data_IF_248860505022
#
_entry.id   IF_248860505022
#
_cell.length_a   1.000
_cell.length_b   1.000
_cell.length_c   1.000
_cell.angle_alpha   90.00
_cell.angle_beta   90.00
_cell.angle_gamma   90.00
#
_symmetry.space_group_name_H-M   'P 1'
#
loop_
_entity.id
_entity.type
_entity.pdbx_description
1 polymer ?
#
# COMPACT_ATOMS: atom_id res chain seq x y z
N UNK A 1 3.25 16.26 18.33
CA UNK A 1 2.95 14.68 17.62
C UNK A 1 2.32 14.07 16.58
N UNK A 2 3.01 13.89 15.44
CA UNK A 2 2.12 13.23 13.95
C UNK A 2 0.89 12.57 14.09
N UNK A 3 -0.28 12.94 13.75
CA UNK A 3 -1.48 11.94 13.94
C UNK A 3 -1.51 10.44 13.03
N UNK A 4 -0.46 10.54 12.45
CA UNK A 4 -0.10 9.23 11.88
C UNK A 4 0.84 8.15 12.51
N UNK A 5 1.51 8.74 13.84
CA UNK A 5 2.55 7.95 14.67
C UNK A 5 1.71 7.66 16.21
N UNK A 6 0.95 6.57 15.89
CA UNK A 6 0.56 6.11 17.05
C UNK A 6 1.16 5.10 17.78
N UNK A 7 1.31 5.22 19.23
CA UNK A 7 1.82 3.64 19.75
C UNK A 7 1.17 2.03 19.99
N UNK A 8 0.10 2.08 18.87
CA UNK A 8 -0.50 0.96 18.44
C UNK A 8 -0.67 1.26 16.87
N UNK A 9 -0.66 -0.30 16.34
CA UNK A 9 -1.15 -0.20 15.08
C UNK A 9 -2.58 0.10 14.88
N UNK A 10 -3.30 1.39 14.19
CA UNK A 10 -4.69 1.57 13.77
C UNK A 10 -4.72 1.54 12.24
N UNK A 11 -6.03 1.15 11.90
CA UNK A 11 -6.30 1.34 10.42
C UNK A 11 -6.74 2.94 10.12
N UNK A 12 -5.72 3.47 9.88
CA UNK A 12 -6.16 5.09 9.47
C UNK A 12 -6.80 4.90 8.25
N UNK A 13 -7.80 5.72 8.29
CA UNK A 13 -8.66 5.76 7.27
C UNK A 13 -8.23 6.97 6.36
N UNK A 14 -7.47 7.05 5.19
CA UNK A 14 -6.78 8.01 4.21
C UNK A 14 -6.98 9.44 3.72
N UNK A 15 -6.79 10.30 4.59
CA UNK A 15 -7.94 11.44 4.01
C UNK A 15 -7.54 12.09 2.62
N UNK A 16 -8.04 11.67 2.06
CA UNK A 16 -8.42 11.64 0.18
C UNK A 16 -9.26 12.74 -0.30
N UNK A 17 -9.03 13.30 -1.00
CA UNK A 17 -9.66 14.13 -1.94
C UNK A 17 -10.42 12.94 -2.78
N UNK A 18 -11.74 12.26 -3.04
CA UNK A 18 -12.20 11.21 -3.43
C UNK A 18 -12.45 11.51 -5.15
N UNK A 19 -12.92 12.87 -5.68
CA UNK A 19 -12.80 12.84 -6.63
C UNK A 19 -11.30 13.14 -7.72
N UNK A 20 -10.39 13.75 -6.59
CA UNK A 20 -8.69 14.07 -7.38
C UNK A 20 -8.28 12.57 -6.83
N UNK A 21 -8.41 11.79 -6.60
CA UNK A 21 -8.17 10.44 -6.39
C UNK A 21 -8.94 9.36 -7.57
N UNK A 22 -9.60 9.64 -8.13
CA UNK A 22 -10.32 9.42 -9.21
C UNK A 22 -9.76 9.56 -10.31
N UNK A 23 -9.44 11.04 -10.81
CA UNK A 23 -8.94 11.96 -11.57
C UNK A 23 -7.49 11.13 -11.76
N UNK A 24 -6.62 11.00 -10.39
CA UNK A 24 -5.29 10.68 -10.72
C UNK A 24 -4.69 9.46 -10.95
N UNK A 25 -6.17 8.62 -10.77
CA UNK A 25 -6.28 6.86 -11.23
C UNK A 25 -6.47 7.01 -12.41
N UNK A 26 -7.34 7.86 -12.86
CA UNK A 26 -7.28 7.70 -14.46
C UNK A 26 -6.15 7.93 -15.32
N UNK A 27 -5.30 9.13 -14.87
CA UNK A 27 -4.43 9.70 -15.51
C UNK A 27 -3.44 8.65 -15.52
N UNK A 28 -3.67 7.65 -13.93
CA UNK A 28 -2.24 6.00 -13.85
C UNK A 28 -3.11 5.35 -15.01
N UNK A 29 -4.18 4.99 -15.60
CA UNK A 29 -4.62 4.13 -16.63
C UNK A 29 -3.88 4.52 -17.73
N UNK A 30 -4.42 5.78 -17.93
CA UNK A 30 -3.96 6.12 -19.60
C UNK A 30 -2.17 5.72 -19.68
N UNK A 31 -1.66 6.34 -18.68
CA UNK A 31 0.28 6.43 -18.33
C UNK A 31 0.78 5.05 -18.92
N UNK A 32 -0.15 4.10 -18.10
CA UNK A 32 0.45 2.74 -18.44
C UNK A 32 -0.49 1.86 -19.13
N UNK A 33 -1.62 2.46 -19.44
CA UNK A 33 -2.47 1.22 -21.08
C UNK A 33 -2.96 0.12 -19.88
N UNK A 34 -3.37 0.85 -18.59
CA UNK A 34 -4.08 -0.12 -17.77
C UNK A 34 -5.57 -0.56 -17.94
N UNK A 35 -6.41 -1.86 -17.67
CA UNK A 35 -7.30 -2.04 -17.72
C UNK A 35 -8.05 -0.98 -16.87
N UNK A 36 -9.52 -0.50 -17.03
CA UNK A 36 -10.43 -0.30 -16.29
C UNK A 36 -10.62 -1.12 -15.13
N UNK A 37 -10.54 -2.65 -14.85
CA UNK A 37 -10.51 -3.84 -14.08
C UNK A 37 -9.92 -3.12 -13.11
N UNK A 38 -8.21 -2.92 -13.61
CA UNK A 38 -7.46 -3.26 -12.70
C UNK A 38 -6.74 -2.08 -12.03
N UNK A 39 -7.23 -0.75 -12.32
CA UNK A 39 -7.45 0.50 -11.71
C UNK A 39 -8.20 0.82 -10.68
N UNK A 40 -9.54 0.71 -11.21
CA UNK A 40 -10.56 0.48 -9.94
C UNK A 40 -10.41 0.05 -8.63
N UNK A 41 -9.87 -0.94 -8.65
CA UNK A 41 -9.74 -1.40 -7.19
C UNK A 41 -8.16 -0.67 -6.27
N UNK A 42 -7.94 -0.21 -7.47
CA UNK A 42 -6.69 1.35 -7.03
C UNK A 42 -7.33 2.32 -6.70
N UNK A 43 -8.04 2.74 -7.49
CA UNK A 43 -8.90 4.22 -6.99
C UNK A 43 -9.38 4.25 -6.02
N UNK A 44 -10.11 3.42 -5.43
CA UNK A 44 -11.26 2.94 -4.67
C UNK A 44 -9.99 2.44 -3.34
N UNK A 45 -9.24 1.93 -2.97
CA UNK A 45 -7.87 1.98 -2.31
C UNK A 45 -7.33 3.01 -1.62
N UNK A 46 -7.58 4.16 -2.41
CA UNK A 46 -6.97 5.32 -2.71
C UNK A 46 -8.08 6.61 -2.00
N UNK A 47 -9.29 6.09 -1.95
CA UNK A 47 -10.02 7.19 -1.68
C UNK A 47 -11.25 7.45 -2.40
N UNK A 48 -11.31 7.02 -4.06
CA UNK A 48 -12.26 7.49 -4.84
C UNK A 48 -13.53 6.99 -3.96
N UNK A 49 -14.62 7.44 -4.41
CA UNK A 49 -15.73 6.81 -4.25
C UNK A 49 -16.28 5.66 -5.30
N UNK A 50 -16.57 4.27 -4.65
CA UNK A 50 -16.95 3.49 -5.16
C UNK A 50 -18.09 3.64 -6.70
N UNK A 51 -19.00 4.67 -6.43
CA UNK A 51 -20.19 4.37 -7.45
C UNK A 51 -19.30 5.63 -8.74
N UNK A 52 -19.18 6.58 -8.42
CA UNK A 52 -18.41 7.40 -8.75
C UNK A 52 -17.50 6.72 -10.08
N UNK A 53 -16.42 6.10 -9.36
CA UNK A 53 -15.24 5.33 -10.19
C UNK A 53 -15.93 4.00 -10.66
N UNK A 54 -16.80 3.65 -10.59
CA UNK A 54 -17.30 2.62 -11.65
C UNK A 54 -18.03 3.14 -12.85
N UNK A 55 -19.07 4.16 -12.43
CA UNK A 55 -19.47 4.88 -13.91
C UNK A 55 -18.35 5.63 -14.66
N UNK A 56 -17.31 6.21 -13.81
CA UNK A 56 -16.21 6.56 -14.60
C UNK A 56 -15.21 5.95 -15.69
N UNK A 57 -15.16 4.76 -14.97
CA UNK A 57 -14.29 3.42 -15.43
C UNK A 57 -15.19 2.38 -16.66
N UNK A 58 -16.89 2.59 -16.43
CA UNK A 58 -17.32 1.80 -17.53
C UNK A 58 -17.23 0.50 -16.87
N UNK A 59 -17.24 0.39 -15.40
CA UNK A 59 -17.02 -1.18 -14.95
C UNK A 59 -18.25 -1.31 -14.49
N UNK A 60 -18.17 -3.32 -14.61
CA UNK A 60 -19.91 -3.25 -13.70
C UNK A 60 -19.34 -4.65 -12.70
N UNK A 61 -18.01 -4.56 -12.55
CA UNK A 61 -17.70 -5.57 -11.08
C UNK A 61 -18.03 -5.30 -9.81
N UNK A 62 -18.63 -6.16 -9.28
CA UNK A 62 -19.10 -6.04 -8.08
C UNK A 62 -18.47 -7.08 -6.71
N UNK A 63 -18.19 -6.84 -5.62
CA UNK A 63 -17.38 -8.04 -4.95
C UNK A 63 -16.36 -7.16 -3.94
N UNK A 64 -15.23 -7.78 -3.41
CA UNK A 64 -14.24 -7.53 -2.68
C UNK A 64 -13.12 -7.62 -3.17
N UNK A 65 -12.15 -6.79 -4.11
CA UNK A 65 -11.25 -6.94 -4.78
C UNK A 65 -10.03 -6.54 -3.61
N UNK A 66 -9.23 -8.11 -3.24
CA UNK A 66 -8.20 -7.81 -2.30
C UNK A 66 -6.50 -7.71 -3.11
N UNK A 67 -5.72 -6.87 -2.67
CA UNK A 67 -4.37 -6.68 -2.97
C UNK A 67 -4.65 -5.27 -4.04
N UNK A 68 -5.46 -4.22 -4.48
CA UNK A 68 -5.32 -3.88 -5.59
C UNK A 68 -4.01 -3.61 -6.30
N UNK A 69 -3.34 -2.75 -5.05
CA UNK A 69 -2.14 -1.99 -5.08
C UNK A 69 -1.30 -2.87 -5.55
N UNK A 70 -1.02 -3.89 -4.77
CA UNK A 70 0.12 -4.85 -4.93
C UNK A 70 -0.21 -5.68 -6.22
N UNK A 71 -1.28 -5.87 -6.59
CA UNK A 71 -1.25 -6.98 -8.38
C UNK A 71 -1.55 -5.44 -9.18
N UNK A 72 -1.78 -4.18 -9.12
CA UNK A 72 -0.79 -3.00 -9.54
C UNK A 72 0.52 -3.14 -10.40
N UNK A 73 1.18 -3.03 -8.93
CA UNK A 73 2.42 -2.69 -9.14
C UNK A 73 3.20 -4.04 -9.55
N UNK A 74 2.49 -5.09 -9.51
CA UNK A 74 3.38 -6.58 -9.92
C UNK A 74 3.03 -6.33 -11.35
N UNK A 75 2.17 -6.23 -12.18
CA UNK A 75 1.69 -6.90 -12.75
C UNK A 75 2.50 -5.58 -13.96
N UNK A 76 2.27 -3.94 -13.75
CA UNK A 76 2.25 -3.18 -14.12
C UNK A 76 4.27 -2.51 -13.80
N UNK A 77 4.22 -2.81 -12.55
CA UNK A 77 6.06 -3.06 -12.55
C UNK A 77 6.59 -4.39 -13.75
N UNK A 78 6.40 -5.09 -13.53
CA UNK A 78 6.80 -6.07 -14.53
C UNK A 78 6.90 -5.80 -16.30
N UNK A 79 6.20 -4.48 -16.40
CA UNK A 79 5.72 -4.32 -17.91
C UNK A 79 6.46 -2.71 -18.08
N UNK A 80 6.79 -2.25 -17.05
CA UNK A 80 6.89 -1.06 -17.70
C UNK A 80 8.15 -0.16 -16.47
N UNK A 81 8.79 -1.30 -15.74
CA UNK A 81 9.21 -0.68 -14.53
C UNK A 81 9.04 -0.30 -13.21
N UNK A 82 9.71 -1.22 -12.03
CA UNK A 82 9.08 -0.89 -10.85
C UNK A 82 8.99 0.39 -10.39
N UNK A 83 9.82 1.47 -10.80
CA UNK A 83 10.41 2.16 -10.32
C UNK A 83 9.33 3.53 -10.62
N UNK A 84 8.83 3.08 -12.04
CA UNK A 84 8.38 4.25 -12.52
C UNK A 84 6.94 3.97 -12.29
N UNK A 85 6.36 2.66 -12.41
CA UNK A 85 5.15 2.94 -11.42
C UNK A 85 4.97 2.90 -9.86
N UNK A 86 6.33 2.98 -9.12
CA UNK A 86 6.20 3.33 -7.62
C UNK A 86 6.16 4.67 -7.88
N UNK A 87 6.86 5.55 -8.63
CA UNK A 87 6.57 6.97 -8.51
C UNK A 87 5.34 7.60 -8.64
N UNK A 88 4.40 6.60 -9.92
CA UNK A 88 3.29 7.52 -10.44
C UNK A 88 2.58 7.08 -8.65
N UNK A 89 2.74 5.55 -8.41
CA UNK A 89 1.55 5.21 -7.32
C UNK A 89 1.97 6.55 -5.94
N UNK A 90 3.03 7.11 -5.67
CA UNK A 90 3.82 8.08 -4.93
C UNK A 90 3.15 9.00 -5.23
N UNK A 91 3.16 9.69 -6.53
CA UNK A 91 2.16 10.71 -6.93
C UNK A 91 1.06 10.87 -6.08
N UNK A 92 -0.06 9.82 -6.65
CA UNK A 92 -1.19 9.54 -6.05
C UNK A 92 -1.45 9.57 -4.90
N UNK A 93 -0.18 9.22 -3.62
CA UNK A 93 -0.44 9.54 -2.50
C UNK A 93 -0.05 11.06 -2.13
N UNK A 94 0.59 11.66 -2.79
CA UNK A 94 1.28 12.53 -2.08
C UNK A 94 0.25 13.46 -2.77
N UNK A 95 -0.74 13.80 -3.70
CA UNK A 95 -1.53 14.46 -4.23
C UNK A 95 -3.17 14.46 -2.94
N UNK A 96 -2.84 13.62 -1.95
CA UNK A 96 -4.10 13.94 -1.12
C UNK A 96 -2.98 14.49 0.30
N UNK A 97 -2.25 15.80 0.33
CA UNK A 97 -1.95 16.53 1.18
C UNK A 97 -3.16 16.71 2.40
N UNK A 98 -3.82 15.73 3.04
CA UNK A 98 -4.52 15.55 4.52
C UNK A 98 -3.37 15.55 5.49
N UNK A 99 -4.07 15.88 6.88
CA UNK A 99 -3.07 16.16 7.69
C UNK A 99 -2.41 14.59 7.86
N UNK A 100 -2.84 13.54 7.62
CA UNK A 100 -1.99 12.30 7.65
C UNK A 100 -1.93 11.28 6.53
N UNK A 101 -1.01 10.65 6.00
CA UNK A 101 -0.50 9.69 5.23
C UNK A 101 -0.37 8.71 5.68
N UNK A 102 -1.34 7.64 4.95
CA UNK A 102 -1.72 6.22 5.16
C UNK A 102 -2.07 5.43 4.01
N UNK A 103 -0.34 4.85 4.05
CA UNK A 103 -0.41 4.04 2.36
C UNK A 103 -1.63 3.01 2.29
N UNK A 104 -2.50 2.96 1.29
CA UNK A 104 -3.51 1.80 1.31
C UNK A 104 -2.14 0.46 0.73
N UNK A 105 -1.37 0.56 0.44
CA UNK A 105 -0.57 -0.55 -0.84
C UNK A 105 1.09 -0.84 0.21
N UNK A 106 1.53 -1.85 -0.88
CA UNK A 106 3.25 -2.52 -0.62
C UNK A 106 4.17 -1.05 -0.18
N UNK A 107 3.57 0.38 -0.42
CA UNK A 107 4.61 1.69 -0.93
C UNK A 107 4.26 2.08 -0.07
N UNK A 108 5.00 2.93 1.16
CA UNK A 108 4.69 3.88 1.67
C UNK A 108 5.67 5.45 1.71
N UNK A 109 5.75 6.79 1.43
CA UNK A 109 6.30 7.78 1.89
C UNK A 109 7.21 7.43 3.25
N UNK A 110 8.50 8.17 2.90
CA UNK A 110 9.58 7.90 4.34
C UNK A 110 10.64 9.42 4.14
N UNK A 111 10.32 10.22 4.93
CA UNK A 111 11.27 11.48 4.45
C UNK A 111 11.03 11.89 2.87
N UNK A 112 12.44 12.06 2.24
CA UNK A 112 12.63 12.66 0.92
C UNK A 112 12.35 11.05 0.08
N UNK A 113 12.29 9.80 0.34
CA UNK A 113 11.77 9.17 -0.11
C UNK A 113 11.06 7.84 0.21
N UNK A 114 10.85 7.10 -0.12
CA UNK A 114 9.99 5.75 -0.38
C UNK A 114 10.34 4.18 0.47
N UNK A 115 9.67 3.58 1.12
CA UNK A 115 9.95 2.09 1.49
C UNK A 115 8.53 1.29 0.80
N UNK A 116 8.97 0.37 0.27
CA UNK A 116 8.51 -0.25 -0.78
C UNK A 116 8.75 -1.83 -0.53
N UNK A 117 7.54 -2.64 -0.44
CA UNK A 117 7.53 -4.54 -0.64
C UNK A 117 7.63 -4.51 -2.45
N UNK A 118 8.33 -5.33 -2.88
CA UNK A 118 8.41 -5.91 -4.45
C UNK A 118 8.43 -7.68 -3.73
N UNK A 119 7.67 -8.23 -4.79
CA UNK A 119 7.47 -9.35 -4.72
C UNK A 119 8.74 -10.15 -4.03
N UNK A 120 10.23 -9.95 -3.87
CA UNK A 120 10.80 -10.60 -2.88
C UNK A 120 11.78 -10.02 -2.39
N UNK A 121 11.48 -9.13 -1.75
CA UNK A 121 12.29 -8.39 -1.15
C UNK A 121 11.30 -6.66 -0.44
N UNK A 122 12.06 -6.06 0.71
CA UNK A 122 12.06 -4.91 0.49
C UNK A 122 12.43 -3.74 0.76
N UNK A 123 12.27 -2.37 -0.29
CA UNK A 123 13.41 -2.06 -0.14
C UNK A 123 13.23 -0.78 0.41
N UNK A 124 14.43 0.32 0.86
CA UNK A 124 14.03 1.73 1.15
C UNK A 124 14.89 2.78 0.01
N UNK A 125 13.81 3.46 -0.83
CA UNK A 125 14.56 3.70 -2.02
C UNK A 125 14.31 5.81 -1.59
N UNK A 126 15.56 6.12 -2.23
CA UNK A 126 15.37 7.88 -2.17
C UNK A 126 16.69 8.19 -3.25
N UNK A 127 15.69 9.13 -3.57
CA UNK A 127 17.08 9.72 -4.90
C UNK A 127 17.12 9.12 -6.08
N UNK A 128 16.31 8.26 -6.90
CA UNK A 128 16.85 7.27 -7.64
C UNK A 128 17.61 6.22 -7.13
N UNK A 129 17.86 5.85 -5.71
CA UNK A 129 18.41 4.63 -5.53
C UNK A 129 17.49 3.65 -4.36
N UNK A 130 18.00 2.27 -4.68
CA UNK A 130 17.21 1.59 -3.87
C UNK A 130 18.12 0.76 -3.12
N UNK A 131 18.00 0.53 -1.78
CA UNK A 131 18.19 -0.49 -1.00
C UNK A 131 17.71 -1.12 -0.35
N UNK A 132 17.85 -2.86 -0.66
CA UNK A 132 17.24 -3.60 0.27
C UNK A 132 17.81 -3.82 1.65
N UNK A 133 16.53 -3.55 2.31
CA UNK A 133 16.49 -3.49 4.39
C UNK A 133 15.84 -5.52 4.27
N UNK A 134 14.97 -6.04 3.47
CA UNK A 134 14.43 -7.65 3.58
C UNK A 134 14.87 -8.53 2.65
N UNK A 135 15.69 -8.96 2.41
CA UNK A 135 16.07 -9.89 1.31
C UNK A 135 14.74 -10.80 1.39
N UNK A 136 14.03 -11.52 2.32
CA UNK A 136 12.80 -12.73 2.08
C UNK A 136 11.57 -11.92 2.27
N UNK A 137 11.21 -12.21 1.00
CA UNK A 137 9.63 -11.42 1.42
C UNK A 137 8.70 -11.68 2.14
N UNK A 138 8.25 -10.55 3.31
CA UNK A 138 7.54 -10.60 4.21
C UNK A 138 6.54 -11.42 4.01
N UNK A 139 6.36 -12.66 4.28
CA UNK A 139 5.05 -13.65 4.24
C UNK A 139 3.86 -13.51 4.54
N UNK A 140 3.41 -12.40 4.03
CA UNK A 140 1.63 -11.80 4.23
C UNK A 140 1.07 -12.71 4.24
N UNK A 141 0.36 -12.96 5.63
CA UNK A 141 -0.81 -14.45 5.84
C UNK A 141 -2.21 -13.46 5.86
N UNK A 142 -2.99 -13.60 5.51
CA UNK A 142 -4.10 -12.94 5.17
C UNK A 142 -5.05 -14.35 6.23
N UNK A 143 -5.28 -14.14 7.50
CA UNK A 143 -6.13 -14.57 8.51
C UNK A 143 -7.78 -14.60 8.31
N UNK A 144 -8.67 -15.40 8.83
CA UNK A 144 -10.13 -14.66 8.44
C UNK A 144 -10.48 -13.97 9.99
N UNK A 145 -9.78 -13.58 10.65
CA UNK A 145 -10.03 -12.50 11.85
C UNK A 145 -8.93 -11.26 11.64
N UNK A 146 -8.18 -11.71 10.61
CA UNK A 146 -7.89 -10.06 10.05
C UNK A 146 -6.39 -10.05 9.34
N UNK A 147 -5.65 -9.18 9.73
CA UNK A 147 -4.31 -8.54 9.03
C UNK A 147 -2.92 -9.58 9.68
N UNK A 148 -2.78 -10.95 9.24
CA UNK A 148 -1.50 -11.09 10.14
C UNK A 148 -0.01 -10.96 9.41
N UNK A 149 1.04 -10.92 9.92
CA UNK A 149 2.36 -11.64 9.25
C UNK A 149 3.24 -12.32 10.00
N UNK A 150 3.37 -13.04 8.89
CA UNK A 150 4.63 -14.24 9.22
C UNK A 150 4.08 -15.34 9.63
N UNK A 151 4.96 -16.44 9.90
CA UNK A 151 5.11 -17.96 10.72
C UNK A 151 6.03 -17.59 11.65
N UNK A 152 5.65 -17.72 13.21
CA UNK A 152 4.14 -17.67 13.38
C UNK A 152 3.44 -16.23 13.23
N UNK A 153 2.39 -16.47 13.56
CA UNK A 153 1.15 -15.55 12.98
C UNK A 153 1.25 -14.33 13.90
N UNK A 154 1.53 -12.93 14.00
CA UNK A 154 1.82 -11.84 14.28
C UNK A 154 0.11 -11.40 13.80
N UNK A 155 -0.93 -11.20 14.83
CA UNK A 155 -1.61 -10.04 14.45
C UNK A 155 -1.30 -8.59 14.51
N UNK A 156 -1.86 -7.56 13.27
CA UNK A 156 -0.89 -6.49 13.93
C UNK A 156 -1.82 -5.16 14.30
N UNK A 157 -2.95 -5.47 14.58
CA UNK A 157 -4.18 -4.60 14.70
C UNK A 157 -4.15 -4.74 15.86
N UNK A 158 -3.72 -3.38 16.68
CA UNK A 158 -4.11 -3.25 18.26
C UNK A 158 -2.60 -3.97 18.70
N UNK A 159 -2.00 -4.60 18.23
CA UNK A 159 -0.56 -4.90 19.14
C UNK A 159 0.55 -3.47 19.04
N UNK A 160 1.53 -3.62 20.73
CA UNK A 160 2.52 -2.53 20.54
C UNK A 160 3.70 -3.02 19.26
N UNK A 161 3.81 -1.87 18.95
CA UNK A 161 5.35 -1.47 17.73
C UNK A 161 6.41 -2.17 18.48
N UNK A 162 6.73 -2.14 19.01
CA UNK A 162 7.92 -3.29 19.89
C UNK A 162 7.64 -4.46 19.81
N UNK A 163 6.41 -5.41 19.91
CA UNK A 163 6.32 -6.64 19.43
C UNK A 163 6.75 -6.83 17.75
N UNK A 164 6.14 -6.35 17.54
CA UNK A 164 6.41 -6.20 15.71
C UNK A 164 7.39 -6.05 15.65
N UNK A 165 8.51 -5.35 15.74
CA UNK A 165 9.40 -4.98 15.63
C UNK A 165 10.35 -6.32 15.98
N UNK A 166 10.86 -6.23 17.40
CA UNK A 166 10.88 -7.67 17.79
C UNK A 166 11.06 -9.20 16.66
N UNK A 167 9.60 -9.30 16.16
CA UNK A 167 9.40 -10.54 15.61
C UNK A 167 9.91 -10.08 14.23
N UNK A 168 10.06 -9.05 13.55
CA UNK A 168 10.60 -8.60 12.25
C UNK A 168 12.64 -8.95 12.20
N UNK A 169 12.95 -8.55 13.72
CA UNK A 169 14.39 -8.61 13.87
C UNK A 169 14.47 -10.46 13.78
N UNK A 170 13.96 -10.81 13.95
CA UNK A 170 14.03 -12.64 14.20
C UNK A 170 13.81 -13.04 12.89
N UNK A 171 13.33 -12.26 12.05
CA UNK A 171 13.31 -12.34 10.69
C UNK A 171 14.83 -12.11 9.52
N UNK A 172 15.13 -11.50 9.98
CA UNK A 172 16.81 -10.82 9.72
C UNK A 172 16.51 -9.53 8.89
N UNK A 173 15.13 -8.61 9.26
CA UNK A 173 14.70 -7.45 8.49
C UNK A 173 16.07 -6.44 9.22
N UNK A 174 16.85 -5.68 8.31
CA UNK A 174 17.72 -5.20 8.49
C UNK A 174 17.74 -4.24 9.43
N UNK A 175 16.25 -3.09 8.88
CA UNK A 175 15.66 -1.78 9.78
C UNK A 175 14.49 -1.84 10.18
N UNK A 176 13.94 -3.10 11.05
CA UNK A 176 12.70 -3.36 11.69
C UNK A 176 11.57 -2.34 12.34
N UNK A 177 12.09 -1.23 12.43
CA UNK A 177 11.82 -0.12 13.12
C UNK A 177 10.97 0.50 12.26
N UNK A 178 11.78 1.33 11.06
CA UNK A 178 11.28 1.69 9.71
C UNK A 178 9.71 1.15 9.29
N UNK A 179 10.09 -0.48 8.75
CA UNK A 179 9.50 -1.52 7.94
C UNK A 179 7.78 -1.69 8.91
N UNK A 180 8.18 -1.65 10.28
CA UNK A 180 6.63 -2.08 11.29
C UNK A 180 6.01 -0.68 11.11
N UNK A 181 6.96 0.82 11.54
CA UNK A 181 6.08 2.25 11.39
C UNK A 181 5.26 2.62 10.10
N UNK A 182 6.18 2.07 9.14
CA UNK A 182 5.52 2.38 7.71
C UNK A 182 5.05 1.88 6.37
N UNK A 183 5.78 0.78 6.66
CA UNK A 183 5.30 -0.10 5.21
C UNK A 183 4.22 -1.22 5.50
N UNK A 184 4.06 -1.84 7.10
CA UNK A 184 3.54 -2.75 7.76
C UNK A 184 1.75 -2.03 7.80
N UNK A 185 1.80 -1.46 8.44
CA UNK A 185 0.36 -0.85 8.22
C UNK A 185 -0.46 -0.33 6.68
N UNK A 186 0.27 -0.06 6.05
CA UNK A 186 -0.22 -0.18 4.03
C UNK A 186 -0.32 -1.78 3.80
N UNK A 187 0.47 -2.42 3.87
CA UNK A 187 0.02 -3.42 3.41
C UNK A 187 -0.93 -4.34 4.24
N UNK A 188 -1.24 -3.84 4.98
CA UNK A 188 -2.55 -4.28 6.26
C UNK A 188 -3.43 -4.11 5.46
N UNK A 189 -3.59 -2.97 4.98
CA UNK A 189 -4.72 -2.15 4.47
C UNK A 189 -5.22 -2.62 2.76
N UNK A 190 -3.98 -3.30 2.32
CA UNK A 190 -4.55 -3.69 0.94
C UNK A 190 -5.10 -4.80 1.09
N UNK A 191 -4.07 -5.31 1.64
CA UNK A 191 -4.75 -6.95 2.29
C UNK A 191 -6.13 -7.24 2.43
N UNK A 192 -6.77 -6.33 3.25
CA UNK A 192 -8.80 -6.48 3.49
C UNK A 192 -8.96 -5.97 1.93
N UNK A 193 -8.39 -5.22 1.33
CA UNK A 193 -9.09 -4.77 -0.08
C UNK A 193 -10.20 -4.01 0.04
N UNK A 194 -10.71 -3.44 -1.28
CA UNK A 194 -11.88 -2.57 -1.09
C UNK A 194 -12.86 -3.58 -1.83
N UNK A 195 -14.07 -2.91 -1.07
CA UNK A 195 -15.17 -3.34 -1.36
C UNK A 195 -15.80 -2.49 -2.69
N UNK A 196 -16.09 -3.15 -3.96
CA UNK A 196 -17.09 -2.78 -5.35
C UNK A 196 -18.53 -3.01 -5.12
N UNK A 197 -19.61 -1.79 -4.55
CA UNK A 197 -20.99 -2.51 -4.65
C UNK A 197 -21.39 -2.52 -5.89
#
# INVERSE_FOLDING_TARGET
MNPCIQDKFTLCKPEFDPRKALDLSIDLMHQFDASPYDIIGVAIAFGADPREAKRALGVEISGNVKKPITTFLTNYGRRHGYEKVEAALLKLYQAAKGGCLCPPGPIAPLGDGYIVQRPYAVYICASGNCREVAPEPLQLYEHPTGCMFYNPPLVLEGQPLPAVVNALKQLKVTEPEIVAKYLLPGLCRDLWGVRIP
#
